data_IF_153340238725
#
_entry.id   IF_153340238725
#
_cell.length_a   1.000
_cell.length_b   1.000
_cell.length_c   1.000
_cell.angle_alpha   90.00
_cell.angle_beta   90.00
_cell.angle_gamma   90.00
#
_symmetry.space_group_name_H-M   'P 1'
#
loop_
_entity.id
_entity.type
_entity.pdbx_description
1 polymer ?
#
# COMPACT_ATOMS: atom_id res chain seq x y z
N UNK A 1 -22.36 -0.12 -21.08
CA UNK A 1 -21.36 -0.28 -21.84
C UNK A 1 -21.47 -1.49 -22.85
N UNK A 2 -21.16 -1.91 -23.82
CA UNK A 2 -21.24 -3.30 -25.01
C UNK A 2 -20.20 -4.06 -24.07
N UNK A 3 -19.03 -3.56 -23.82
CA UNK A 3 -18.37 -4.57 -22.69
C UNK A 3 -18.63 -5.13 -21.41
N UNK A 4 -20.02 -4.23 -21.14
CA UNK A 4 -20.55 -4.81 -19.42
C UNK A 4 -21.37 -5.93 -20.00
N UNK A 5 -22.18 -5.60 -20.71
CA UNK A 5 -23.11 -6.73 -21.74
C UNK A 5 -22.42 -7.84 -21.56
N UNK A 6 -21.35 -7.80 -22.45
CA UNK A 6 -20.59 -9.15 -22.81
C UNK A 6 -19.89 -10.15 -21.73
N UNK A 7 -19.26 -9.17 -20.60
CA UNK A 7 -19.32 -9.73 -19.34
C UNK A 7 -20.46 -9.98 -18.20
N UNK A 8 -21.58 -9.93 -18.38
CA UNK A 8 -22.83 -10.03 -17.67
C UNK A 8 -23.35 -11.26 -18.50
N UNK A 9 -23.77 -11.57 -19.57
CA UNK A 9 -23.73 -12.63 -20.46
C UNK A 9 -22.67 -14.01 -20.59
N UNK A 10 -21.37 -13.59 -20.10
CA UNK A 10 -20.09 -14.67 -19.95
C UNK A 10 -19.55 -14.94 -18.36
N UNK A 11 -20.62 -14.26 -17.55
CA UNK A 11 -20.60 -14.77 -16.58
C UNK A 11 -22.40 -15.43 -15.77
N UNK A 12 -22.83 -15.92 -17.33
CA UNK A 12 -24.16 -16.41 -16.66
C UNK A 12 -25.25 -15.73 -16.06
N UNK A 13 -24.78 -13.87 -16.24
CA UNK A 13 -26.31 -13.24 -14.95
C UNK A 13 -26.84 -12.67 -16.04
N UNK A 14 -27.07 -13.18 -17.28
CA UNK A 14 -28.81 -12.55 -18.15
C UNK A 14 -29.23 -14.41 -18.42
N UNK A 15 -30.08 -14.10 -18.10
CA UNK A 15 -30.62 -15.46 -17.92
C UNK A 15 -31.45 -15.74 -19.74
N UNK A 16 -31.39 -16.86 -20.30
CA UNK A 16 -31.62 -17.01 -21.85
C UNK A 16 -31.02 -16.32 -22.64
N UNK A 17 -29.54 -15.88 -22.41
CA UNK A 17 -28.75 -15.13 -23.42
C UNK A 17 -27.65 -16.21 -23.78
N UNK A 18 -27.81 -16.78 -24.98
CA UNK A 18 -27.12 -17.84 -25.66
C UNK A 18 -25.84 -16.98 -26.91
N UNK A 19 -24.96 -17.86 -26.66
CA UNK A 19 -23.37 -17.52 -27.55
C UNK A 19 -23.70 -17.66 -28.58
N UNK A 20 -24.22 -17.15 -29.59
CA UNK A 20 -24.09 -17.46 -31.39
C UNK A 20 -22.76 -16.98 -31.84
N UNK A 21 -21.81 -17.93 -32.51
CA UNK A 21 -20.12 -17.20 -32.67
C UNK A 21 -19.44 -16.75 -32.13
N UNK A 22 -19.75 -15.50 -32.17
CA UNK A 22 -19.19 -14.63 -31.27
C UNK A 22 -19.88 -13.32 -31.09
N UNK A 23 -21.34 -13.83 -31.25
CA UNK A 23 -22.66 -12.58 -30.54
C UNK A 23 -23.31 -13.26 -29.53
N UNK A 24 -23.80 -12.65 -28.67
CA UNK A 24 -24.29 -12.85 -27.40
C UNK A 24 -25.81 -12.62 -28.06
N UNK A 25 -26.96 -13.62 -28.45
CA UNK A 25 -28.27 -13.05 -28.18
C UNK A 25 -28.74 -13.06 -27.04
N UNK A 26 -29.52 -12.23 -26.83
CA UNK A 26 -29.97 -11.64 -25.56
C UNK A 26 -31.74 -11.57 -25.64
N UNK A 27 -32.98 -12.03 -25.02
CA UNK A 27 -34.13 -11.99 -24.97
C UNK A 27 -34.52 -10.18 -24.80
N UNK A 28 -35.03 -10.08 -25.55
CA UNK A 28 -35.82 -8.55 -25.58
C UNK A 28 -36.17 -8.41 -23.75
N UNK A 29 -36.77 -9.20 -23.73
CA UNK A 29 -37.41 -9.03 -21.92
C UNK A 29 -36.09 -9.22 -21.19
N UNK A 30 -35.24 -9.58 -21.48
CA UNK A 30 -34.18 -9.55 -20.27
C UNK A 30 -33.65 -8.30 -19.86
N UNK A 31 -33.98 -8.52 -17.85
CA UNK A 31 -33.98 -7.16 -17.23
C UNK A 31 -31.95 -7.25 -17.06
N UNK A 32 -31.27 -6.24 -17.03
CA UNK A 32 -30.08 -5.58 -16.91
C UNK A 32 -29.99 -6.29 -15.45
N UNK A 33 -29.28 -7.18 -15.24
CA UNK A 33 -28.40 -7.53 -14.10
C UNK A 33 -28.06 -6.42 -12.47
N UNK A 34 -28.68 -6.96 -11.61
CA UNK A 34 -28.11 -5.60 -10.50
C UNK A 34 -26.47 -6.32 -10.45
N UNK A 35 -26.37 -4.67 -10.36
CA UNK A 35 -24.92 -4.37 -10.43
C UNK A 35 -24.35 -5.15 -9.13
N UNK A 36 -23.65 -6.48 -8.95
CA UNK A 36 -22.84 -7.17 -7.84
C UNK A 36 -22.33 -5.96 -6.77
N UNK A 37 -22.54 -5.82 -5.68
CA UNK A 37 -21.78 -4.89 -5.13
C UNK A 37 -21.16 -5.81 -4.69
N UNK A 38 -19.97 -5.80 -5.13
CA UNK A 38 -18.35 -6.83 -4.50
C UNK A 38 -18.66 -6.33 -2.99
N UNK A 39 -18.86 -7.36 -2.35
CA UNK A 39 -19.06 -7.57 -1.31
C UNK A 39 -18.87 -6.79 -0.22
N UNK A 40 -20.04 -5.67 -0.04
CA UNK A 40 -20.02 -4.99 1.44
C UNK A 40 -18.98 -5.51 2.32
N UNK A 41 -18.01 -4.69 2.44
CA UNK A 41 -17.23 -4.80 3.51
C UNK A 41 -18.17 -5.00 4.45
N UNK A 42 -18.93 -6.21 4.64
CA UNK A 42 -19.75 -6.48 5.59
C UNK A 42 -19.22 -6.39 6.99
N UNK A 43 -19.85 -5.75 8.07
CA UNK A 43 -19.17 -5.16 8.90
C UNK A 43 -17.85 -4.98 9.74
N UNK A 44 -16.79 -5.15 8.38
CA UNK A 44 -15.51 -5.26 8.98
C UNK A 44 -14.88 -3.96 8.99
N UNK A 45 -14.39 -3.61 10.05
CA UNK A 45 -13.52 -2.72 10.41
C UNK A 45 -12.18 -2.26 9.74
N UNK A 46 -11.64 -1.26 9.09
CA UNK A 46 -10.29 -1.22 7.99
C UNK A 46 -9.29 -2.07 8.64
N UNK A 47 -9.05 -2.02 9.90
CA UNK A 47 -8.03 -2.53 10.60
C UNK A 47 -8.17 -4.11 10.12
N UNK A 48 -9.30 -4.49 10.40
CA UNK A 48 -9.41 -6.13 9.81
C UNK A 48 -9.51 -6.45 8.49
N UNK A 49 -9.39 -5.27 7.68
CA UNK A 49 -9.33 -5.70 6.09
C UNK A 49 -7.69 -5.35 6.18
N UNK A 50 -7.11 -4.66 6.86
CA UNK A 50 -5.94 -4.21 6.63
C UNK A 50 -5.38 -5.76 6.82
N UNK A 51 -5.56 -6.39 8.13
CA UNK A 51 -4.60 -7.43 8.49
C UNK A 51 -4.95 -8.88 7.73
N UNK A 52 -6.10 -8.79 7.20
CA UNK A 52 -6.54 -9.94 6.52
C UNK A 52 -5.89 -9.92 5.00
N UNK A 53 -5.76 -8.98 4.61
CA UNK A 53 -4.84 -8.55 3.10
C UNK A 53 -3.35 -8.40 3.24
N UNK A 54 -2.93 -8.31 4.77
CA UNK A 54 -1.81 -8.50 4.93
C UNK A 54 -1.28 -10.11 4.90
N UNK A 55 -1.75 -10.70 5.86
CA UNK A 55 -1.95 -12.36 5.72
C UNK A 55 -1.83 -12.60 4.60
N UNK A 56 -3.16 -12.64 3.78
CA UNK A 56 -3.20 -13.63 2.63
C UNK A 56 -2.31 -13.24 1.11
N UNK A 57 -1.48 -12.03 1.83
CA UNK A 57 -0.60 -11.43 0.86
C UNK A 57 -0.96 -10.81 -0.57
N UNK A 58 -2.48 -10.17 -0.37
CA UNK A 58 -3.17 -9.74 -1.09
C UNK A 58 -2.52 -8.73 -2.15
N UNK A 59 -2.35 -8.84 -3.58
CA UNK A 59 -1.82 -8.04 -4.32
C UNK A 59 -2.89 -6.77 -5.24
N UNK A 60 -2.24 -5.41 -4.87
CA UNK A 60 -3.37 -4.53 -5.54
C UNK A 60 -4.29 -4.49 -4.49
N UNK A 61 -4.44 -4.98 -3.58
CA UNK A 61 -5.46 -4.36 -2.20
C UNK A 61 -5.64 -3.31 -1.33
N UNK A 62 -5.86 -2.65 -0.36
CA UNK A 62 -5.85 -1.37 -0.10
C UNK A 62 -4.62 -1.66 1.11
N UNK A 63 -4.34 -2.69 1.80
CA UNK A 63 -3.22 -2.76 2.38
C UNK A 63 -1.54 -2.26 1.34
N UNK A 64 -1.76 -3.64 0.53
CA UNK A 64 -0.82 -2.80 -0.51
C UNK A 64 -0.48 -1.98 -1.36
N UNK A 65 -1.82 -0.97 -1.57
CA UNK A 65 -1.26 0.42 -1.91
C UNK A 65 -1.20 1.34 -0.35
N UNK A 66 -2.15 0.95 0.76
CA UNK A 66 -1.26 1.56 1.75
C UNK A 66 0.03 1.94 2.01
N UNK A 67 0.71 0.89 1.68
CA UNK A 67 2.35 0.48 2.08
C UNK A 67 3.18 1.25 1.39
N UNK A 68 2.80 1.44 -0.62
CA UNK A 68 3.27 2.05 -1.21
C UNK A 68 2.97 3.62 -1.26
N UNK A 69 1.85 3.99 -0.80
CA UNK A 69 1.53 5.37 -1.18
C UNK A 69 2.20 6.11 0.50
N UNK A 70 2.31 5.85 1.65
CA UNK A 70 2.51 6.07 2.77
C UNK A 70 3.89 5.93 2.54
N UNK A 71 4.65 4.85 2.11
CA UNK A 71 6.49 5.35 1.88
C UNK A 71 6.60 6.29 0.78
N UNK A 72 5.91 6.05 -0.33
CA UNK A 72 6.58 7.54 -1.22
C UNK A 72 6.15 8.73 -0.65
N UNK A 73 4.78 8.96 0.04
CA UNK A 73 4.53 10.30 0.61
C UNK A 73 4.93 10.65 1.55
N UNK A 74 5.52 10.13 2.35
CA UNK A 74 6.44 10.41 3.50
C UNK A 74 7.60 10.40 3.23
N UNK A 75 8.38 9.60 2.94
CA UNK A 75 9.59 10.10 2.10
C UNK A 75 9.89 10.82 1.44
N UNK A 76 9.31 11.32 0.20
CA UNK A 76 9.27 12.79 -0.60
C UNK A 76 9.00 13.76 0.05
N UNK A 77 8.29 13.92 1.19
CA UNK A 77 8.11 15.02 2.19
C UNK A 77 9.45 15.18 2.89
N UNK A 78 10.59 14.35 2.87
CA UNK A 78 11.82 14.18 3.85
C UNK A 78 12.38 14.55 2.22
N UNK A 79 12.56 14.38 1.67
CA UNK A 79 13.49 14.95 0.18
C UNK A 79 14.14 14.07 0.00
N UNK A 80 13.47 12.80 -0.47
CA UNK A 80 13.53 11.75 -1.25
C UNK A 80 13.22 11.62 -2.69
N UNK A 81 14.45 11.28 -2.89
CA UNK A 81 13.99 10.88 -5.20
C UNK A 81 13.72 10.51 -5.69
N UNK A 82 13.38 8.94 -4.65
CA UNK A 82 12.44 7.95 -5.11
C UNK A 82 11.06 7.95 -5.69
N UNK A 83 10.94 7.47 -7.15
CA UNK A 83 10.18 7.88 -7.92
C UNK A 83 9.05 6.65 -6.77
N UNK A 84 7.28 7.21 -7.18
CA UNK A 84 6.61 6.56 -6.91
C UNK A 84 6.71 5.14 -7.60
N UNK A 85 7.43 4.73 -8.85
CA UNK A 85 7.37 3.32 -9.31
C UNK A 85 8.72 3.07 -8.37
N UNK A 86 9.55 3.29 -8.37
CA UNK A 86 10.77 2.76 -7.15
C UNK A 86 10.42 1.96 -6.00
N UNK A 87 9.40 3.14 -5.15
CA UNK A 87 8.99 3.19 -4.24
C UNK A 87 8.08 1.12 -4.32
N UNK A 88 7.34 1.57 -5.36
CA UNK A 88 6.77 0.03 -5.42
C UNK A 88 7.45 -1.34 -6.02
N UNK A 89 8.35 -1.06 -6.63
CA UNK A 89 9.27 -2.29 -6.73
C UNK A 89 10.09 -2.75 -6.02
N UNK A 90 10.68 -1.75 -4.71
CA UNK A 90 11.41 -1.73 -3.66
C UNK A 90 10.56 -2.54 -2.98
N UNK A 91 8.97 -2.50 -2.45
CA UNK A 91 8.38 -3.30 -1.91
C UNK A 91 7.70 -4.46 -2.10
N UNK A 92 7.67 -4.29 -3.70
CA UNK A 92 6.79 -5.67 -4.76
C UNK A 92 7.78 -6.61 -4.97
N UNK A 93 9.70 -6.33 -5.19
CA UNK A 93 10.25 -7.40 -5.81
C UNK A 93 11.93 -6.93 -5.14
N UNK A 94 11.22 -6.26 -3.75
CA UNK A 94 13.14 -6.15 -3.18
C UNK A 94 14.25 -5.59 -4.27
N UNK A 95 13.59 -4.78 -5.17
CA UNK A 95 14.74 -4.28 -6.26
C UNK A 95 14.27 -3.04 -6.07
N UNK A 96 15.17 -2.02 -7.10
CA UNK A 96 14.50 -0.80 -7.45
C UNK A 96 14.41 -0.31 -9.18
N UNK A 97 14.73 -1.44 -9.86
CA UNK A 97 14.62 -1.25 -11.02
C UNK A 97 16.25 -0.77 -11.77
N UNK A 98 16.08 -0.58 -13.25
CA UNK A 98 17.55 0.30 -13.47
C UNK A 98 16.77 1.72 -13.66
N UNK A 99 18.07 2.70 -13.44
CA UNK A 99 17.68 3.95 -13.23
C UNK A 99 19.02 4.52 -13.81
N UNK A 100 18.97 5.71 -14.54
CA UNK A 100 20.23 6.70 -14.91
C UNK A 100 20.51 7.39 -13.82
N UNK A 101 19.48 7.79 -12.80
CA UNK A 101 20.06 8.50 -12.04
C UNK A 101 20.66 8.04 -10.62
N UNK A 102 21.71 8.45 -10.06
CA UNK A 102 22.14 8.19 -9.02
C UNK A 102 21.04 8.29 -7.57
N UNK A 103 21.03 7.18 -7.09
CA UNK A 103 19.93 6.72 -5.35
C UNK A 103 20.36 7.20 -4.22
N UNK A 104 20.64 7.21 -3.43
CA UNK A 104 20.72 7.86 -2.19
C UNK A 104 20.58 6.08 -1.50
N UNK A 105 21.52 5.51 -1.13
CA UNK A 105 20.92 4.60 -0.45
C UNK A 105 20.37 4.25 0.92
N UNK A 106 20.07 5.77 1.72
CA UNK A 106 19.94 6.02 2.85
C UNK A 106 18.17 6.25 2.45
N UNK A 107 17.49 6.52 1.70
CA UNK A 107 16.35 6.62 0.44
C UNK A 107 16.00 5.39 0.69
N UNK A 108 16.72 4.67 -0.10
CA UNK A 108 16.48 3.01 -0.28
C UNK A 108 16.15 2.49 1.40
N UNK A 109 17.16 2.05 1.83
CA UNK A 109 17.03 2.16 3.58
C UNK A 109 15.44 2.49 4.63
N UNK A 110 15.50 4.04 4.13
CA UNK A 110 14.33 4.27 4.48
C UNK A 110 12.85 3.65 4.23
N UNK A 111 12.78 3.95 3.05
CA UNK A 111 11.71 3.01 2.14
C UNK A 111 11.67 1.86 2.46
N UNK A 112 12.53 0.86 2.87
CA UNK A 112 12.39 -0.19 3.47
C UNK A 112 11.82 -0.39 4.81
N UNK A 113 12.49 0.22 5.46
CA UNK A 113 11.91 0.51 6.87
C UNK A 113 10.65 1.06 7.51
N UNK A 114 10.51 2.12 6.38
CA UNK A 114 9.17 2.59 6.22
C UNK A 114 7.84 1.41 6.11
N UNK A 115 7.79 0.57 5.33
CA UNK A 115 6.97 -0.51 4.75
C UNK A 115 7.24 -1.64 6.47
N UNK A 116 8.09 -1.97 7.10
CA UNK A 116 7.70 -2.65 8.23
C UNK A 116 7.31 -1.23 9.33
N UNK A 117 7.52 0.54 9.39
CA UNK A 117 6.76 1.04 10.48
C UNK A 117 4.97 0.68 10.81
N UNK A 118 5.10 0.66 8.71
CA UNK A 118 3.41 0.15 8.55
C UNK A 118 3.01 -0.43 9.34
N UNK A 119 3.34 -1.60 9.37
CA UNK A 119 3.24 -3.06 9.57
C UNK A 119 3.06 -2.67 11.05
N UNK A 120 3.92 -2.60 11.89
CA UNK A 120 3.60 -2.48 13.16
C UNK A 120 2.98 -1.03 13.90
N UNK A 121 2.44 -0.40 13.02
CA UNK A 121 1.22 0.52 13.19
C UNK A 121 -0.06 -0.27 13.15
N UNK A 122 -0.09 -1.12 12.15
CA UNK A 122 -1.51 -1.68 11.66
C UNK A 122 -1.26 -2.78 13.30
N UNK A 123 0.01 -3.77 13.27
CA UNK A 123 -0.27 -4.84 14.31
C UNK A 123 -0.54 -4.38 15.74
N UNK A 124 0.04 -2.98 16.03
CA UNK A 124 -0.40 -2.05 17.17
C UNK A 124 -1.64 -1.43 17.60
N UNK A 125 -2.15 -1.19 16.46
CA UNK A 125 -3.87 -0.29 16.13
C UNK A 125 -4.56 -0.31 17.59
N UNK A 126 -4.58 -1.72 18.02
CA UNK A 126 -5.62 -1.67 19.35
C UNK A 126 -4.90 -0.98 20.66
N UNK A 127 -3.60 -0.82 20.64
CA UNK A 127 -3.07 -0.10 21.50
C UNK A 127 -2.93 1.15 21.68
N UNK A 128 -3.33 1.65 22.85
CA UNK A 128 -2.89 3.18 23.32
C UNK A 128 -1.30 3.68 22.14
N UNK A 129 -1.58 4.99 22.20
CA UNK A 129 -0.41 5.51 21.51
C UNK A 129 0.34 5.93 22.61
N UNK A 130 1.90 5.46 22.94
CA UNK A 130 2.83 5.48 23.59
C UNK A 130 4.17 6.24 23.34
N UNK A 131 4.73 7.21 24.19
CA UNK A 131 5.82 7.68 23.77
C UNK A 131 7.23 6.66 23.29
N UNK A 132 7.30 5.82 24.18
CA UNK A 132 8.08 4.30 23.80
C UNK A 132 7.49 3.89 22.00
N UNK A 133 5.82 3.96 22.08
CA UNK A 133 5.88 3.83 20.42
C UNK A 133 6.77 4.25 19.81
N UNK A 134 6.03 6.05 19.78
CA UNK A 134 7.08 6.67 18.63
C UNK A 134 8.18 6.33 18.28
N UNK A 135 9.32 6.59 19.46
CA UNK A 135 10.09 6.07 20.04
C UNK A 135 10.85 4.94 19.07
N UNK A 136 10.04 3.80 19.18
CA UNK A 136 10.24 2.59 18.55
C UNK A 136 9.62 2.69 17.01
N UNK A 137 9.13 3.58 16.14
CA UNK A 137 9.10 3.41 14.92
C UNK A 137 10.28 4.69 14.57
N UNK A 138 10.67 5.76 15.48
CA UNK A 138 11.78 6.67 14.52
C UNK A 138 12.99 5.04 14.59
N UNK A 139 13.25 4.70 15.68
CA UNK A 139 14.38 3.41 15.63
C UNK A 139 14.38 2.74 14.24
N UNK A 140 13.05 2.25 14.12
CA UNK A 140 12.94 1.43 13.10
C UNK A 140 13.14 2.19 11.63
N UNK A 141 12.87 3.16 11.65
CA UNK A 141 12.79 4.23 10.24
C UNK A 141 14.18 4.23 9.91
N UNK A 142 14.66 4.84 11.25
CA UNK A 142 16.42 5.22 10.74
C UNK A 142 17.67 4.24 11.07
N UNK A 143 16.79 2.89 11.07
CA UNK A 143 17.62 2.18 11.67
C UNK A 143 18.84 1.63 10.22
N UNK A 144 20.19 1.31 10.38
CA UNK A 144 20.91 1.21 8.90
C UNK A 144 21.34 2.12 8.01
N UNK A 145 20.82 3.32 8.16
CA UNK A 145 20.91 4.72 7.28
C UNK A 145 22.50 5.22 8.04
N UNK A 146 22.99 6.31 7.25
CA UNK A 146 24.01 6.56 8.09
C UNK A 146 23.99 8.09 9.06
N UNK A 147 22.56 8.32 9.23
CA UNK A 147 22.18 9.08 10.71
C UNK A 147 22.37 8.33 11.25
N UNK A 148 22.38 6.74 11.58
CA UNK A 148 22.32 6.13 12.75
C UNK A 148 23.41 5.68 13.37
N UNK A 149 24.50 6.04 12.54
CA UNK A 149 26.04 6.05 12.79
C UNK A 149 26.94 7.26 13.17
N UNK A 150 26.06 8.48 13.19
CA UNK A 150 26.28 9.76 14.12
C UNK A 150 26.14 9.70 15.41
N UNK A 151 27.10 10.13 16.18
CA UNK A 151 27.41 10.00 17.54
C UNK A 151 26.24 11.15 18.58
N UNK A 152 25.98 12.09 17.99
CA UNK A 152 24.64 13.48 17.98
C UNK A 152 23.52 13.17 17.53
N UNK A 153 23.02 12.09 16.72
CA UNK A 153 22.25 11.32 16.29
C UNK A 153 21.81 9.83 16.71
N UNK A 154 20.44 9.95 17.94
CA UNK A 154 19.97 9.18 18.60
C UNK A 154 19.02 8.82 17.59
N UNK A 155 19.18 7.48 17.42
CA UNK A 155 17.55 7.09 16.70
C UNK A 155 16.77 6.13 17.73
N UNK A 156 15.34 6.80 17.69
CA UNK A 156 14.46 6.08 18.77
C UNK A 156 14.90 6.85 20.40
N UNK A 157 15.33 7.80 20.72
CA UNK A 157 15.35 8.81 21.54
C UNK A 157 14.81 10.08 20.96
N UNK A 158 15.27 11.46 22.28
CA UNK A 158 14.96 12.90 21.63
C UNK A 158 16.51 13.43 21.15
N UNK A 159 16.32 14.17 20.77
CA UNK A 159 17.36 14.96 19.63
C UNK A 159 18.50 15.86 20.95
N UNK A 160 19.49 15.36 21.21
CA UNK A 160 20.18 15.95 22.10
C UNK A 160 20.67 17.43 21.61
N UNK A 161 20.20 17.73 19.95
CA UNK A 161 20.53 19.25 19.85
C UNK A 161 19.24 19.77 19.61
N UNK A 162 19.23 21.37 19.79
CA UNK A 162 18.11 22.02 19.18
C UNK A 162 18.10 22.10 18.35
N UNK A 163 16.73 22.86 17.66
CA UNK A 163 16.10 23.09 16.19
C UNK A 163 16.61 24.56 16.08
N UNK A 164 17.40 24.58 15.00
CA UNK A 164 17.23 25.69 14.44
C UNK A 164 16.22 26.18 13.62
N UNK A 165 15.43 26.88 13.77
CA UNK A 165 14.18 27.21 12.84
C UNK A 165 14.22 28.14 12.34
N UNK A 166 14.72 28.56 10.68
CA UNK A 166 15.29 29.24 9.90
C UNK A 166 14.07 29.89 9.41
#
# INVERSE_FOLDING_TARGET
SERSVRNYCNKGRVPGAVLNGKTWLIPENAKKPKREIRHSIGNRTLLEVLLEEKEGKVKGGIYHKLQIEMAYNSNHIEGSKLTHDQTRYIYETKTIGVTEENINVDDIIETSNHFRCVDVVIESAKYKLSESFIKQLHFILKSGTSDSRKTWFKIGDYKLMDNEVG
#
